data_IF_994788733575
#
_entry.id   IF_994788733575
#
_cell.length_a   1.000
_cell.length_b   1.000
_cell.length_c   1.000
_cell.angle_alpha   90.00
_cell.angle_beta   90.00
_cell.angle_gamma   90.00
#
_symmetry.space_group_name_H-M   'P 1'
#
loop_
_entity.id
_entity.type
_entity.pdbx_description
1 polymer ?
#
# COMPACT_ATOMS: atom_id res chain seq x y z
N UNK A 1 41.70 1.58 5.53
CA UNK A 1 40.56 0.20 4.35
C UNK A 1 39.96 0.53 4.29
N UNK A 2 39.20 2.09 2.99
CA UNK A 2 38.39 2.36 3.17
C UNK A 2 37.12 1.76 2.44
N UNK A 3 35.97 1.03 3.80
CA UNK A 3 35.02 0.79 2.44
C UNK A 3 34.21 1.84 2.94
N UNK A 4 34.04 2.71 1.48
CA UNK A 4 33.22 3.38 0.58
C UNK A 4 32.20 2.82 0.41
N UNK A 5 30.85 3.34 0.78
CA UNK A 5 29.37 2.64 0.06
C UNK A 5 28.13 2.67 0.78
N UNK A 6 27.86 3.25 1.89
CA UNK A 6 26.54 3.15 1.69
C UNK A 6 26.08 4.34 1.67
N UNK A 7 25.57 4.49 -0.04
CA UNK A 7 24.71 5.04 -0.77
C UNK A 7 23.64 6.02 0.04
N UNK A 8 23.26 6.85 -0.14
CA UNK A 8 22.38 7.59 -0.56
C UNK A 8 21.02 7.61 -0.50
N UNK A 9 20.73 6.15 0.42
CA UNK A 9 19.14 5.69 0.35
C UNK A 9 18.44 5.23 1.72
N UNK A 10 19.25 6.36 2.64
CA UNK A 10 18.22 6.32 3.86
C UNK A 10 17.23 8.07 3.39
N UNK A 11 16.49 7.81 2.32
CA UNK A 11 15.50 8.86 2.32
C UNK A 11 14.28 8.42 3.64
N UNK A 12 14.96 9.45 4.55
CA UNK A 12 13.77 9.52 5.67
C UNK A 12 12.36 9.25 5.54
N UNK A 13 11.88 8.38 5.71
CA UNK A 13 10.76 7.85 5.88
C UNK A 13 9.61 8.51 6.51
N UNK A 14 9.32 10.01 6.09
CA UNK A 14 8.90 11.25 6.85
C UNK A 14 7.71 11.09 6.09
N UNK A 15 6.46 10.38 6.37
CA UNK A 15 5.29 10.10 5.95
C UNK A 15 4.59 11.47 7.09
N UNK A 16 4.31 12.71 6.31
CA UNK A 16 3.80 13.35 7.42
C UNK A 16 1.89 13.11 7.08
N UNK A 17 1.23 13.74 8.11
CA UNK A 17 -0.59 13.77 7.96
C UNK A 17 -0.31 14.81 7.56
N UNK A 18 -1.52 14.85 6.20
CA UNK A 18 -2.26 15.51 5.29
C UNK A 18 -3.62 15.95 5.45
N UNK A 19 -3.81 16.36 4.18
CA UNK A 19 -5.24 16.75 4.54
C UNK A 19 -6.64 15.71 4.69
N UNK A 20 -7.64 16.04 5.70
CA UNK A 20 -8.58 15.07 5.95
C UNK A 20 -10.40 15.48 5.87
N UNK A 21 -10.58 14.71 5.16
CA UNK A 21 -11.86 14.40 4.76
C UNK A 21 -12.86 13.57 5.36
N UNK A 22 -13.20 14.28 5.86
CA UNK A 22 -14.82 13.97 6.51
C UNK A 22 -15.76 13.31 5.88
N UNK A 23 -16.31 13.53 5.13
CA UNK A 23 -17.00 12.81 4.09
C UNK A 23 -16.79 12.78 2.42
N UNK A 24 -17.18 11.89 1.78
CA UNK A 24 -17.27 11.43 0.38
C UNK A 24 -17.33 12.86 -0.47
N UNK A 25 -18.72 13.62 -0.08
CA UNK A 25 -19.01 14.44 -0.83
C UNK A 25 -18.63 15.99 -0.32
N UNK A 26 -18.27 15.98 0.73
CA UNK A 26 -16.50 17.06 0.87
C UNK A 26 -15.19 16.54 -0.19
N UNK A 27 -14.70 15.46 -0.04
CA UNK A 27 -13.82 14.99 -1.13
C UNK A 27 -14.12 15.40 -2.24
N UNK A 28 -15.18 15.31 -2.77
CA UNK A 28 -16.06 15.10 -4.48
C UNK A 28 -15.87 16.76 -4.49
N UNK A 29 -16.54 17.30 -3.89
CA UNK A 29 -16.80 18.99 -4.12
C UNK A 29 -15.45 19.76 -4.49
N UNK A 30 -14.93 19.01 -3.48
CA UNK A 30 -12.96 19.79 -4.24
C UNK A 30 -12.61 18.98 -5.34
N UNK A 31 -12.65 17.96 -6.08
CA UNK A 31 -12.82 17.49 -7.16
C UNK A 31 -10.96 16.94 -7.22
N UNK A 32 -10.35 17.51 -8.44
CA UNK A 32 -8.98 16.83 -8.78
C UNK A 32 -8.13 17.97 -7.92
N UNK A 33 -8.43 18.95 -7.09
CA UNK A 33 -8.14 19.84 -6.35
C UNK A 33 -7.61 19.45 -4.63
N UNK A 34 -8.43 18.24 -4.30
CA UNK A 34 -8.46 17.73 -3.37
C UNK A 34 -6.75 17.31 -2.83
N UNK A 35 -6.50 16.78 -4.52
CA UNK A 35 -5.66 15.94 -4.19
C UNK A 35 -4.15 16.72 -4.41
N UNK A 36 -3.82 17.60 -4.55
CA UNK A 36 -2.74 18.30 -4.96
C UNK A 36 -2.15 18.70 -3.92
N UNK A 37 -2.50 18.60 -2.99
CA UNK A 37 -2.04 18.52 -1.69
C UNK A 37 -1.10 16.90 -1.34
N UNK A 38 -1.98 16.06 -1.47
CA UNK A 38 -1.29 14.80 -1.57
C UNK A 38 -0.43 14.37 -2.18
N UNK A 39 1.01 14.96 -1.71
CA UNK A 39 2.21 14.74 -3.09
C UNK A 39 3.26 13.54 -1.68
N UNK A 40 4.02 13.38 -2.21
CA UNK A 40 5.32 12.78 -1.45
C UNK A 40 5.31 13.06 -0.41
N UNK A 41 5.50 12.12 0.49
CA UNK A 41 5.57 12.36 1.68
C UNK A 41 4.10 12.72 2.52
N UNK A 42 3.14 12.94 1.93
CA UNK A 42 1.92 13.42 2.56
C UNK A 42 0.79 12.16 2.45
N UNK A 43 0.23 12.05 3.52
CA UNK A 43 -0.62 11.16 3.80
C UNK A 43 -1.96 11.99 3.80
N UNK A 44 -2.89 11.95 2.95
CA UNK A 44 -4.31 12.31 3.14
C UNK A 44 -4.83 11.14 3.98
N UNK A 45 -6.16 11.34 4.81
CA UNK A 45 -6.99 10.71 5.03
C UNK A 45 -8.59 11.11 4.49
N UNK A 46 -9.06 9.54 4.27
CA UNK A 46 -10.31 9.78 4.01
C UNK A 46 -11.19 9.22 5.10
N UNK A 47 -12.62 9.49 6.06
CA UNK A 47 -12.79 9.14 6.69
C UNK A 47 -14.49 8.48 6.48
N UNK A 48 -15.00 7.66 6.18
CA UNK A 48 -16.87 7.14 5.97
C UNK A 48 -17.44 6.59 6.90
N UNK A 49 -18.70 6.48 7.01
CA UNK A 49 -19.05 5.98 7.81
C UNK A 49 -18.80 3.85 7.75
N UNK A 50 -18.38 3.98 7.10
CA UNK A 50 -17.65 2.39 7.18
C UNK A 50 -16.10 2.34 7.24
N UNK A 51 -15.30 3.35 7.44
CA UNK A 51 -13.99 3.20 7.85
C UNK A 51 -12.94 4.26 7.97
N UNK A 52 -12.22 3.86 7.55
CA UNK A 52 -10.95 5.24 7.50
C UNK A 52 -10.11 5.06 6.25
N UNK A 53 -9.89 5.81 5.33
CA UNK A 53 -8.75 5.35 4.16
C UNK A 53 -7.76 6.09 4.43
N UNK A 54 -6.34 5.66 3.68
CA UNK A 54 -5.67 6.59 3.20
C UNK A 54 -5.13 6.82 1.72
N UNK A 55 -4.56 8.05 1.31
CA UNK A 55 -4.51 8.36 0.15
C UNK A 55 -2.91 9.04 0.26
N UNK A 56 -2.24 8.38 -0.59
CA UNK A 56 -1.14 8.66 -0.94
C UNK A 56 -0.59 8.69 -2.55
N UNK A 57 0.50 9.02 -2.75
CA UNK A 57 1.26 9.23 -3.94
C UNK A 57 1.72 7.51 -4.22
N UNK A 58 2.10 6.97 -5.50
CA UNK A 58 2.06 5.63 -6.05
C UNK A 58 3.33 5.31 -5.65
N UNK A 59 4.42 6.56 -5.09
CA UNK A 59 5.95 6.05 -5.13
C UNK A 59 5.67 6.06 -3.83
N UNK A 60 5.27 6.69 -2.84
CA UNK A 60 5.26 6.21 -1.02
C UNK A 60 4.80 5.15 -1.01
N UNK A 61 3.48 4.95 -1.98
CA UNK A 61 3.09 3.02 -1.88
C UNK A 61 3.37 2.11 -2.42
N UNK A 62 4.68 2.16 -2.82
CA UNK A 62 5.38 1.18 -3.61
C UNK A 62 6.62 0.77 -2.83
N UNK A 63 6.86 2.15 -1.83
CA UNK A 63 8.01 2.33 -1.23
C UNK A 63 7.54 1.50 0.13
N UNK A 64 6.70 1.67 0.19
CA UNK A 64 5.83 1.25 1.90
C UNK A 64 5.83 -0.27 1.62
N UNK A 65 5.08 -1.01 0.12
CA UNK A 65 5.30 -1.95 0.11
C UNK A 65 5.75 -2.79 -0.17
N UNK A 66 7.36 -2.54 -0.52
CA UNK A 66 8.65 -2.87 -0.49
C UNK A 66 9.10 -3.18 0.22
N UNK A 67 9.04 -2.70 1.85
CA UNK A 67 9.40 -2.45 3.43
C UNK A 67 8.62 -3.50 3.81
N UNK A 68 7.08 -3.80 3.68
CA UNK A 68 6.48 -4.53 4.05
C UNK A 68 6.78 -6.14 3.58
N UNK A 69 7.39 -6.15 2.25
CA UNK A 69 8.18 -7.26 1.71
C UNK A 69 9.17 -7.73 2.19
N UNK A 70 9.83 -6.99 2.29
CA UNK A 70 11.01 -7.12 2.84
C UNK A 70 11.31 -7.39 4.32
N UNK A 71 10.78 -6.71 5.42
CA UNK A 71 10.03 -7.74 6.67
C UNK A 71 9.96 -8.60 6.48
N UNK A 72 8.59 -9.27 5.40
CA UNK A 72 8.29 -10.88 5.69
C UNK A 72 9.20 -11.56 5.04
N UNK A 73 9.88 -11.14 4.11
CA UNK A 73 11.67 -12.21 3.83
C UNK A 73 12.25 -12.02 5.19
N UNK A 74 12.77 -11.28 5.50
CA UNK A 74 13.58 -11.39 6.67
C UNK A 74 13.10 -12.11 7.88
N UNK A 75 11.88 -12.04 8.26
CA UNK A 75 11.05 -12.86 9.00
C UNK A 75 11.24 -14.23 8.81
N UNK A 76 10.80 -14.64 7.49
CA UNK A 76 10.79 -16.16 6.77
C UNK A 76 12.54 -16.88 6.99
N UNK A 77 13.15 -15.87 6.56
CA UNK A 77 14.71 -15.79 6.56
C UNK A 77 15.08 -16.49 8.42
N UNK A 78 14.78 -15.44 9.20
CA UNK A 78 15.00 -16.09 10.38
C UNK A 78 14.71 -17.12 11.04
N UNK A 79 13.39 -17.41 10.65
CA UNK A 79 12.72 -19.08 11.12
C UNK A 79 13.34 -20.20 10.66
N UNK A 80 14.12 -19.67 9.50
CA UNK A 80 15.06 -20.68 9.00
C UNK A 80 16.25 -21.00 9.63
N UNK A 81 16.83 -19.98 9.67
CA UNK A 81 17.91 -19.75 10.77
C UNK A 81 17.90 -20.68 12.32
N UNK A 82 16.86 -19.62 12.98
CA UNK A 82 16.41 -20.53 14.10
C UNK A 82 16.25 -21.98 14.28
N UNK A 83 15.60 -22.99 12.91
CA UNK A 83 15.22 -23.83 12.74
C UNK A 83 16.43 -24.32 12.57
N UNK A 84 17.46 -23.96 12.19
CA UNK A 84 18.60 -25.05 11.56
C UNK A 84 19.68 -25.04 12.97
N UNK A 85 19.32 -23.72 13.83
CA UNK A 85 20.18 -23.89 15.10
C UNK A 85 19.82 -24.61 15.92
N UNK A 86 18.36 -24.94 16.39
CA UNK A 86 17.58 -26.20 17.02
C UNK A 86 18.29 -27.23 16.27
N UNK A 87 18.52 -27.30 15.24
CA UNK A 87 19.20 -28.93 14.71
C UNK A 87 20.07 -29.04 15.37
N UNK A 88 21.21 -27.96 15.26
CA UNK A 88 22.45 -28.21 15.79
C UNK A 88 22.57 -28.29 17.20
N UNK A 89 21.63 -27.64 17.76
CA UNK A 89 21.20 -28.16 19.48
C UNK A 89 21.05 -29.46 19.67
N UNK A 90 20.34 -29.92 18.79
CA UNK A 90 20.00 -31.05 19.18
C UNK A 90 20.91 -32.12 18.46
N UNK A 91 21.70 -32.16 17.67
CA UNK A 91 22.90 -32.94 16.77
C UNK A 91 24.18 -31.89 16.57
N UNK A 92 24.84 -31.58 17.55
CA UNK A 92 25.63 -30.66 18.21
C UNK A 92 27.07 -31.55 17.00
N UNK A 93 27.64 -32.93 17.34
CA UNK A 93 28.59 -33.36 16.33
C UNK A 93 28.10 -33.63 15.02
N UNK A 94 26.99 -33.58 14.01
CA UNK A 94 26.77 -33.51 12.90
C UNK A 94 27.18 -32.26 12.01
N UNK A 95 28.00 -32.83 11.54
CA UNK A 95 28.77 -31.42 11.02
C UNK A 95 27.88 -30.91 9.56
N UNK A 96 27.25 -31.65 9.19
CA UNK A 96 25.96 -31.37 7.87
C UNK A 96 24.75 -30.37 8.14
N UNK A 97 24.26 -31.05 9.57
CA UNK A 97 23.64 -29.98 10.58
C UNK A 97 24.25 -28.40 10.89
N UNK A 98 25.56 -28.67 10.68
CA UNK A 98 26.45 -27.00 11.22
C UNK A 98 26.51 -26.53 9.78
N UNK A 99 26.58 -26.69 9.12
CA UNK A 99 26.78 -26.39 7.12
C UNK A 99 25.63 -25.75 7.07
N UNK A 100 24.38 -26.42 7.17
CA UNK A 100 22.96 -26.00 7.02
C UNK A 100 22.80 -24.57 7.59
N UNK A 101 23.22 -24.79 9.36
CA UNK A 101 23.16 -23.41 10.24
C UNK A 101 24.04 -21.98 8.87
N UNK A 102 25.27 -22.38 8.62
CA UNK A 102 26.42 -21.74 8.02
C UNK A 102 25.54 -20.73 6.76
N UNK A 103 25.38 -22.04 6.05
CA UNK A 103 24.47 -21.28 4.99
C UNK A 103 23.24 -20.96 5.02
N UNK A 104 22.20 -20.73 5.65
CA UNK A 104 21.15 -20.05 5.66
C UNK A 104 21.75 -18.92 6.28
N UNK A 105 22.73 -18.28 7.55
CA UNK A 105 22.82 -17.44 7.69
C UNK A 105 23.83 -16.27 6.34
N UNK A 106 24.46 -17.53 5.75
CA UNK A 106 24.97 -16.87 4.58
C UNK A 106 23.71 -15.95 3.32
N UNK A 107 22.70 -17.11 3.37
CA UNK A 107 21.66 -16.82 2.35
C UNK A 107 21.38 -15.36 2.97
N UNK A 108 20.69 -15.37 4.28
CA UNK A 108 20.30 -13.80 4.45
C UNK A 108 20.76 -12.96 4.72
N UNK A 109 21.93 -13.03 5.02
CA UNK A 109 23.20 -11.69 5.31
C UNK A 109 23.36 -11.54 3.20
N UNK A 110 23.34 -12.24 2.57
CA UNK A 110 23.16 -11.77 0.69
C UNK A 110 22.29 -11.38 0.25
N UNK A 111 20.74 -11.65 1.20
CA UNK A 111 19.71 -11.48 0.58
C UNK A 111 19.56 -9.52 -0.59
N UNK A 112 19.42 -9.49 -1.97
CA UNK A 112 19.10 -8.51 -2.41
C UNK A 112 18.06 -7.69 -1.70
N UNK A 113 18.21 -6.23 -1.56
CA UNK A 113 17.04 -5.03 -1.17
C UNK A 113 15.53 -5.15 -2.26
N UNK A 114 14.87 -5.76 -2.32
CA UNK A 114 13.95 -5.95 -3.33
C UNK A 114 13.75 -4.92 -4.10
N UNK A 115 13.57 -4.58 -5.11
CA UNK A 115 13.78 -3.72 -5.96
C UNK A 115 12.66 -2.62 -6.09
N UNK A 116 12.65 -1.43 -5.50
CA UNK A 116 11.61 -0.42 -5.61
C UNK A 116 11.42 -0.13 -7.15
N UNK A 117 10.22 -0.35 -7.72
CA UNK A 117 9.75 0.50 -8.97
C UNK A 117 10.07 1.20 -8.52
N UNK A 118 10.80 2.87 -9.97
CA UNK A 118 11.04 3.58 -9.70
C UNK A 118 10.34 4.96 -10.64
N UNK A 119 9.92 4.27 -11.75
CA UNK A 119 8.98 4.37 -12.73
C UNK A 119 7.63 3.89 -13.12
N UNK A 120 6.54 4.13 -12.52
CA UNK A 120 5.08 3.40 -12.59
C UNK A 120 4.42 4.05 -13.98
N UNK A 121 3.87 3.37 -15.02
CA UNK A 121 3.17 3.51 -15.88
C UNK A 121 1.55 4.51 -15.28
N UNK A 122 1.06 5.54 -15.63
CA UNK A 122 0.13 6.35 -15.41
C UNK A 122 -1.18 5.36 -15.30
N UNK A 123 -1.62 5.38 -14.03
CA UNK A 123 -2.47 4.46 -14.20
C UNK A 123 -3.61 5.10 -14.95
N UNK A 124 -4.48 4.40 -16.37
CA UNK A 124 -4.92 4.49 -16.93
C UNK A 124 -6.42 4.57 -16.46
N UNK A 125 -7.29 5.65 -16.17
CA UNK A 125 -8.45 5.47 -15.73
C UNK A 125 -8.87 4.54 -17.06
N UNK A 126 -9.77 2.94 -16.40
CA UNK A 126 -10.33 2.30 -17.00
C UNK A 126 -11.67 3.34 -16.56
N UNK A 127 -12.14 3.65 -18.79
CA UNK A 127 -12.71 4.20 -18.82
C UNK A 127 -13.42 2.66 -18.95
N UNK A 128 -14.16 1.93 -18.22
CA UNK A 128 -15.05 1.43 -17.99
C UNK A 128 -16.17 2.11 -18.93
N UNK A 129 -16.59 1.93 -20.00
CA UNK A 129 -17.61 2.66 -20.67
C UNK A 129 -18.91 3.07 -19.32
N UNK A 130 -18.41 4.32 -19.12
CA UNK A 130 -19.86 4.89 -18.95
C UNK A 130 -20.59 4.70 -19.53
N UNK A 131 -21.87 4.55 -19.30
CA UNK A 131 -23.14 4.03 -20.10
C UNK A 131 -23.41 5.73 -20.47
N UNK A 132 -23.10 5.73 -22.16
CA UNK A 132 -23.81 7.12 -22.47
C UNK A 132 -25.16 7.64 -21.70
N UNK A 133 -25.76 7.05 -21.31
CA UNK A 133 -27.05 6.78 -20.60
C UNK A 133 -27.05 7.21 -19.07
N UNK A 134 -25.87 7.47 -18.43
CA UNK A 134 -25.65 7.44 -17.11
C UNK A 134 -25.54 8.35 -16.85
N UNK A 135 -26.38 9.31 -17.37
CA UNK A 135 -26.54 10.83 -16.88
C UNK A 135 -26.15 11.07 -15.37
N UNK A 136 -25.61 11.52 -15.17
CA UNK A 136 -24.76 12.49 -14.35
C UNK A 136 -26.34 13.60 -13.91
N UNK A 137 -26.33 13.13 -12.56
CA UNK A 137 -28.10 13.91 -12.10
C UNK A 137 -27.03 15.28 -11.83
N UNK A 138 -27.14 16.82 -12.30
CA UNK A 138 -26.37 17.79 -11.74
C UNK A 138 -27.53 18.35 -11.08
N UNK A 139 -28.47 18.40 -10.72
CA UNK A 139 -29.75 18.77 -10.06
C UNK A 139 -30.11 17.95 -8.95
N UNK A 140 -29.82 18.62 -7.76
CA UNK A 140 -30.21 17.81 -6.37
C UNK A 140 -31.55 17.70 -6.32
N UNK A 141 -32.58 18.57 -6.90
CA UNK A 141 -34.43 18.32 -6.61
C UNK A 141 -34.47 17.19 -7.63
N UNK A 142 -33.86 16.69 -8.78
CA UNK A 142 -34.34 16.31 -9.79
C UNK A 142 -33.45 14.71 -9.15
N UNK A 143 -32.47 14.84 -8.88
CA UNK A 143 -32.20 13.72 -7.53
C UNK A 143 -33.65 13.29 -6.73
N UNK A 144 -33.71 13.88 -5.87
CA UNK A 144 -34.88 13.98 -5.06
C UNK A 144 -36.23 13.28 -5.93
N UNK A 145 -36.21 13.89 -6.67
CA UNK A 145 -37.60 13.31 -7.55
C UNK A 145 -37.69 12.15 -7.91
N UNK A 146 -36.64 11.73 -8.60
CA UNK A 146 -36.38 9.99 -9.21
C UNK A 146 -36.14 8.94 -7.89
N UNK A 147 -35.20 9.23 -6.53
CA UNK A 147 -35.31 8.87 -5.54
C UNK A 147 -37.18 8.81 -5.34
N UNK A 148 -37.99 9.43 -4.95
CA UNK A 148 -39.41 9.16 -4.57
C UNK A 148 -39.98 8.31 -5.56
N UNK A 149 -40.28 8.49 -6.72
CA UNK A 149 -40.55 7.78 -7.66
C UNK A 149 -39.99 6.43 -7.62
N UNK A 150 -38.81 6.30 -7.64
CA UNK A 150 -38.44 4.35 -7.36
C UNK A 150 -38.62 4.02 -6.41
N UNK A 151 -38.58 4.72 -4.98
CA UNK A 151 -39.31 4.17 -3.79
C UNK A 151 -40.79 4.09 -3.78
N UNK A 152 -41.49 4.29 -4.61
CA UNK A 152 -43.11 4.32 -4.89
C UNK A 152 -43.73 3.08 -6.14
N UNK A 153 -42.32 2.95 -6.95
CA UNK A 153 -42.58 1.91 -7.72
C UNK A 153 -42.63 0.66 -7.20
N UNK A 154 -41.33 0.60 -6.57
CA UNK A 154 -41.11 -0.68 -5.26
C UNK A 154 -42.36 -1.10 -4.05
N UNK A 155 -43.43 -0.04 -3.85
CA UNK A 155 -44.37 -0.59 -3.38
C UNK A 155 -45.36 -1.01 -3.78
N UNK A 156 -45.67 -1.31 -5.28
CA UNK A 156 -46.53 -1.70 -5.90
C UNK A 156 -46.76 -2.78 -7.01
N UNK A 157 -45.37 -3.63 -6.55
CA UNK A 157 -45.31 -4.81 -6.64
C UNK A 157 -45.34 -5.83 -5.27
#
# INVERSE_FOLDING_TARGET
>A
MNLLGRTEEQKQFRLQAGPTWRSFEKFRQEGAKALESVKNGIVGIFQTKTGQYRILEESDFQMLYGLARDVERLQGGLRVVVSAARAVKKHPEDAETINVLLESVSLLGSLPTLPTRQKFEPLKIEISELDENDEVITDPEELERLIKAESLAQLEK
#
